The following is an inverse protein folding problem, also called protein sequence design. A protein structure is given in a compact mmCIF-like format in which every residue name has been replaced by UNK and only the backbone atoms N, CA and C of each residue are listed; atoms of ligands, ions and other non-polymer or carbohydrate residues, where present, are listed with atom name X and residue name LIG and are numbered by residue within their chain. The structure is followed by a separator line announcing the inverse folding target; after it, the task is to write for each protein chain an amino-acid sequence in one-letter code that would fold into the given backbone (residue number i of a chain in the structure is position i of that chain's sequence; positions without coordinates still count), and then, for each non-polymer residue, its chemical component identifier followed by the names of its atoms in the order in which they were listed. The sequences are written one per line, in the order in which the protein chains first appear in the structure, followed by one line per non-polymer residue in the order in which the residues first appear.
data_IF_695247211231
#
_entry.id   IF_695247211231
#
_cell.length_a   1.000
_cell.length_b   1.000
_cell.length_c   1.000
_cell.angle_alpha   90.00
_cell.angle_beta   90.00
_cell.angle_gamma   90.00
#
_symmetry.space_group_name_H-M   'P 1'
#
loop_
_entity.id
_entity.type
_entity.pdbx_description
1 polymer ?
#
# COMPACT_ATOMS: atom_id res chain seq x y z
N UNK A 1 7.74 -42.13 3.16
CA UNK A 1 7.56 -42.63 4.50
C UNK A 1 6.99 -41.47 5.64
N UNK A 2 8.08 -40.72 5.93
CA UNK A 2 8.63 -39.35 6.74
C UNK A 2 7.48 -38.75 6.47
N UNK A 3 7.15 -38.26 5.26
CA UNK A 3 6.18 -37.18 4.82
C UNK A 3 4.30 -37.80 5.42
N UNK A 4 4.26 -39.16 4.64
CA UNK A 4 2.97 -39.70 5.10
C UNK A 4 2.85 -39.31 7.05
N UNK A 5 3.83 -40.23 7.87
CA UNK A 5 3.82 -40.44 9.16
C UNK A 5 2.87 -38.66 9.65
N UNK A 6 4.30 -37.74 9.23
CA UNK A 6 3.58 -35.96 9.55
C UNK A 6 2.61 -35.83 9.43
N UNK A 7 1.90 -36.34 8.18
CA UNK A 7 -0.03 -35.87 8.19
C UNK A 7 -0.82 -36.73 8.64
N UNK A 8 -0.30 -37.76 8.95
CA UNK A 8 -1.05 -39.09 9.47
C UNK A 8 -0.99 -38.46 11.19
N UNK A 9 0.05 -37.53 11.73
CA UNK A 9 0.29 -37.44 12.86
C UNK A 9 -0.64 -35.86 13.18
N UNK A 10 -1.09 -35.22 12.43
CA UNK A 10 -1.55 -33.98 12.11
C UNK A 10 -3.04 -34.18 11.63
N UNK A 11 -3.41 -35.48 12.49
CA UNK A 11 -4.88 -36.10 12.16
C UNK A 11 -5.90 -36.10 10.62
N UNK A 12 -4.72 -36.39 9.11
CA UNK A 12 -5.39 -36.36 8.14
C UNK A 12 -5.42 -37.64 7.70
N UNK A 13 -6.12 -37.86 6.82
CA UNK A 13 -6.16 -39.37 6.78
C UNK A 13 -5.65 -39.39 5.56
N UNK A 14 -5.03 -40.45 5.43
CA UNK A 14 -4.18 -40.58 4.05
C UNK A 14 -4.71 -42.23 3.13
N UNK A 15 -4.97 -42.18 1.69
CA UNK A 15 -5.10 -43.12 0.99
C UNK A 15 -4.29 -43.18 -0.04
N UNK A 16 -3.03 -44.10 -0.35
CA UNK A 16 -2.75 -44.41 -1.62
C UNK A 16 -2.99 -44.87 -2.62
N UNK A 17 -2.74 -44.12 -3.83
CA UNK A 17 -3.69 -44.38 -4.75
C UNK A 17 -3.21 -45.17 -5.99
N UNK A 18 -2.76 -45.04 -7.19
CA UNK A 18 -2.03 -45.63 -8.29
C UNK A 18 -0.46 -45.05 -8.07
N UNK A 19 0.58 -45.37 -8.23
CA UNK A 19 1.79 -44.76 -8.22
C UNK A 19 2.17 -44.27 -7.08
N UNK A 20 2.98 -43.17 -7.23
CA UNK A 20 3.26 -41.88 -5.90
C UNK A 20 2.12 -40.96 -5.86
N UNK A 21 0.68 -41.64 -6.25
CA UNK A 21 -0.04 -40.42 -5.83
C UNK A 21 -1.06 -40.91 -4.62
N UNK A 22 -0.94 -40.36 -3.61
CA UNK A 22 -2.07 -40.11 -2.83
C UNK A 22 -3.47 -38.81 -2.54
N UNK A 23 -4.16 -39.46 -1.67
CA UNK A 23 -5.39 -38.77 -1.30
C UNK A 23 -4.92 -38.58 -0.30
N UNK A 24 -5.36 -36.98 0.28
CA UNK A 24 -5.07 -36.52 1.52
C UNK A 24 -6.07 -35.76 2.01
N UNK A 25 -7.12 -37.01 3.00
CA UNK A 25 -8.35 -36.39 3.80
C UNK A 25 -8.14 -35.46 4.67
N UNK A 26 -8.25 -34.10 4.50
CA UNK A 26 -7.90 -32.86 5.77
C UNK A 26 -9.77 -32.78 6.23
N UNK A 27 -9.03 -32.98 8.00
CA UNK A 27 -10.20 -32.60 8.78
C UNK A 27 -11.12 -31.43 8.69
N UNK A 28 -12.34 -31.83 8.98
CA UNK A 28 -13.55 -30.24 8.75
C UNK A 28 -13.16 -29.17 8.76
N UNK A 29 -12.54 -29.12 10.69
CA UNK A 29 -12.01 -27.50 11.24
C UNK A 29 -10.88 -27.15 10.03
N UNK A 30 -10.08 -27.65 9.70
CA UNK A 30 -8.69 -27.39 8.63
C UNK A 30 -9.40 -26.73 7.59
N UNK A 31 -10.38 -25.50 7.48
CA UNK A 31 -10.86 -24.45 6.84
C UNK A 31 -9.80 -23.62 5.59
N UNK A 32 -8.41 -23.81 6.54
CA UNK A 32 -7.53 -23.04 5.03
C UNK A 32 -6.88 -24.11 4.40
N UNK A 33 -7.02 -25.36 4.60
CA UNK A 33 -6.27 -26.29 2.92
C UNK A 33 -7.78 -26.38 1.91
N UNK A 34 -7.13 -25.98 1.17
CA UNK A 34 -7.88 -25.98 0.00
C UNK A 34 -7.21 -27.12 -1.11
N UNK A 35 -5.97 -26.83 -1.49
CA UNK A 35 -5.15 -27.61 -1.90
C UNK A 35 -4.16 -28.41 -1.90
N UNK A 36 -3.12 -28.92 -2.97
CA UNK A 36 -2.34 -29.27 -2.79
C UNK A 36 -0.80 -28.82 -2.01
N UNK A 37 -0.81 -27.18 -2.53
CA UNK A 37 0.33 -26.34 -1.86
C UNK A 37 0.24 -26.53 -0.14
N UNK A 38 -1.20 -25.99 0.49
CA UNK A 38 -1.41 -26.37 1.50
C UNK A 38 -1.26 -27.27 2.71
N UNK A 39 -1.29 -28.81 2.02
CA UNK A 39 -0.69 -29.54 2.28
C UNK A 39 0.44 -30.12 2.19
N UNK A 40 1.45 -29.59 1.69
CA UNK A 40 2.85 -29.08 1.00
C UNK A 40 3.43 -28.08 2.45
N UNK A 41 2.69 -27.52 2.62
CA UNK A 41 2.91 -26.24 4.14
C UNK A 41 2.97 -26.68 5.03
N UNK A 42 1.78 -27.63 5.69
CA UNK A 42 1.67 -28.51 6.57
C UNK A 42 2.56 -29.62 6.69
N UNK A 43 3.31 -29.83 5.86
CA UNK A 43 4.83 -31.11 5.88
C UNK A 43 5.48 -30.11 6.02
N UNK A 44 5.99 -29.23 5.65
CA UNK A 44 7.07 -28.36 5.50
C UNK A 44 7.11 -28.00 7.22
N UNK A 45 6.11 -27.63 7.39
CA UNK A 45 6.04 -26.35 8.41
C UNK A 45 6.24 -27.90 9.85
N UNK A 46 5.69 -29.17 9.84
CA UNK A 46 6.01 -29.94 11.10
C UNK A 46 7.48 -30.47 10.97
N UNK A 47 7.85 -30.98 9.42
CA UNK A 47 8.76 -31.15 9.42
C UNK A 47 10.81 -30.60 9.71
N UNK A 48 9.88 -28.86 9.41
CA UNK A 48 10.93 -27.91 9.46
C UNK A 48 11.23 -27.14 8.31
N UNK A 49 11.41 -25.86 7.87
CA UNK A 49 11.69 -25.19 7.02
C UNK A 49 12.79 -25.60 6.72
N UNK A 50 14.09 -25.53 7.99
CA UNK A 50 15.60 -26.05 8.00
C UNK A 50 15.77 -26.74 6.48
N UNK A 51 14.81 -27.76 6.07
CA UNK A 51 15.23 -28.55 5.01
C UNK A 51 14.82 -28.03 4.26
N UNK A 52 14.41 -26.97 3.41
CA UNK A 52 14.32 -26.40 2.24
C UNK A 52 15.51 -25.51 2.18
N UNK A 53 16.56 -26.33 0.94
CA UNK A 53 17.60 -25.71 0.35
C UNK A 53 17.80 -24.37 -0.09
N UNK A 54 17.99 -23.29 0.67
CA UNK A 54 18.39 -21.99 0.07
C UNK A 54 18.70 -22.03 -1.40
N UNK A 55 18.15 -21.68 -2.17
CA UNK A 55 18.31 -21.59 -3.90
C UNK A 55 18.05 -20.30 -4.42
N UNK A 56 19.14 -19.70 -4.85
CA UNK A 56 19.03 -18.22 -5.69
C UNK A 56 18.23 -18.89 -6.92
N UNK A 57 17.42 -17.71 -7.48
CA UNK A 57 16.31 -18.51 -8.95
C UNK A 57 17.52 -17.97 -10.08
N UNK A 58 16.98 -18.85 -10.79
CA UNK A 58 17.71 -18.64 -12.02
C UNK A 58 16.85 -18.10 -13.00
N UNK A 59 17.03 -16.63 -13.45
CA UNK A 59 16.09 -15.58 -13.79
C UNK A 59 17.00 -14.80 -14.52
N UNK A 60 16.25 -14.48 -16.19
CA UNK A 60 17.28 -13.37 -17.06
C UNK A 60 17.41 -11.99 -15.89
N UNK A 61 18.40 -11.79 -16.31
CA UNK A 61 19.09 -10.44 -15.75
C UNK A 61 18.89 -9.43 -16.69
N UNK A 62 17.96 -8.62 -16.18
CA UNK A 62 17.10 -7.33 -16.69
C UNK A 62 17.70 -5.88 -16.81
N UNK A 63 18.58 -5.00 -16.87
CA UNK A 63 18.84 -3.59 -16.65
C UNK A 63 17.87 -3.00 -15.72
N UNK A 64 17.95 -2.94 -14.61
CA UNK A 64 16.87 -2.34 -14.01
C UNK A 64 17.36 -0.70 -14.02
N UNK A 65 16.60 0.42 -13.67
CA UNK A 65 16.10 1.82 -13.72
C UNK A 65 15.02 2.29 -14.05
N UNK A 66 15.13 3.65 -13.76
CA UNK A 66 13.38 4.61 -13.98
C UNK A 66 13.22 4.93 -14.56
N UNK A 67 11.90 4.88 -15.31
CA UNK A 67 11.66 5.17 -16.27
C UNK A 67 11.38 6.75 -16.39
N UNK A 68 11.08 7.93 -17.81
CA UNK A 68 11.24 8.94 -17.86
C UNK A 68 10.36 9.86 -16.38
N UNK A 69 9.37 9.17 -16.58
CA UNK A 69 7.85 10.03 -15.32
C UNK A 69 8.55 9.91 -14.28
N UNK A 70 9.10 8.48 -13.66
CA UNK A 70 9.47 8.00 -12.57
C UNK A 70 10.66 9.44 -12.30
N UNK A 71 11.74 9.61 -13.31
CA UNK A 71 13.18 10.54 -13.11
C UNK A 71 12.49 11.91 -12.95
N UNK A 72 11.42 12.17 -13.44
CA UNK A 72 10.62 13.51 -13.16
C UNK A 72 10.40 13.56 -11.92
N UNK A 73 9.50 12.52 -11.81
CA UNK A 73 8.42 12.94 -10.24
C UNK A 73 9.77 12.85 -9.23
N UNK A 74 11.18 11.90 -9.45
CA UNK A 74 12.03 12.30 -8.44
C UNK A 74 12.80 13.47 -8.41
N UNK A 75 12.83 14.70 -9.44
CA UNK A 75 13.44 15.63 -9.69
C UNK A 75 12.96 16.76 -8.61
N UNK A 76 11.67 16.73 -9.43
CA UNK A 76 10.53 17.33 -8.77
C UNK A 76 10.60 17.74 -7.31
N UNK A 77 10.98 15.89 -6.31
CA UNK A 77 10.70 15.76 -4.87
C UNK A 77 12.33 16.33 -4.53
N UNK A 78 13.24 16.40 -5.63
CA UNK A 78 14.28 16.67 -4.44
C UNK A 78 14.50 17.85 -4.85
N UNK A 79 14.20 18.65 -5.52
CA UNK A 79 14.02 19.99 -5.55
C UNK A 79 13.26 20.88 -4.64
N UNK A 80 11.91 20.43 -4.69
CA UNK A 80 10.99 20.93 -3.48
C UNK A 80 11.84 20.77 -1.90
N UNK A 81 12.34 19.33 -1.97
CA UNK A 81 13.04 19.20 -0.59
C UNK A 81 14.36 19.88 -0.17
N UNK A 82 15.23 20.36 -1.65
CA UNK A 82 16.44 21.05 -1.69
C UNK A 82 16.06 22.61 -1.07
N UNK A 83 15.18 23.21 -1.39
CA UNK A 83 14.24 24.56 -1.46
C UNK A 83 14.09 24.42 0.26
N UNK A 84 13.85 23.34 1.19
CA UNK A 84 13.47 23.66 2.44
C UNK A 84 12.51 22.87 2.97
N UNK A 85 11.26 22.37 1.42
CA UNK A 85 9.95 22.01 1.90
C UNK A 85 10.34 20.55 2.35
N UNK A 86 9.28 20.11 3.28
CA UNK A 86 8.98 19.17 3.84
C UNK A 86 8.08 18.39 3.30
N UNK A 87 8.11 16.74 2.19
CA UNK A 87 7.14 15.83 1.80
C UNK A 87 6.70 15.60 2.72
N UNK A 88 5.15 15.03 2.54
CA UNK A 88 4.35 14.52 3.28
C UNK A 88 3.58 13.77 2.12
N UNK A 89 2.72 12.77 3.14
CA UNK A 89 1.96 10.96 2.36
C UNK A 89 0.47 11.47 3.68
N UNK A 90 -0.46 11.54 2.49
CA UNK A 90 -1.74 11.74 3.72
C UNK A 90 -2.44 10.52 2.80
N UNK A 91 -3.62 10.46 3.58
CA UNK A 91 -4.70 9.18 3.01
C UNK A 91 -4.78 9.88 1.37
N UNK A 92 -5.80 8.65 0.80
CA UNK A 92 -6.42 9.09 -0.62
C UNK A 92 -7.97 8.82 -0.50
N UNK A 93 -8.44 8.17 1.05
CA UNK A 93 -9.58 8.38 1.07
C UNK A 93 -10.06 9.64 2.17
N UNK A 94 -11.08 10.07 1.74
CA UNK A 94 -11.31 12.13 2.88
C UNK A 94 -12.61 11.47 3.49
N UNK A 95 -12.83 12.34 4.36
CA UNK A 95 -14.09 12.30 4.64
C UNK A 95 -15.39 13.01 4.03
N UNK A 96 -16.44 12.75 4.01
CA UNK A 96 -18.00 13.54 3.86
C UNK A 96 -17.58 14.90 3.82
N UNK A 97 -16.90 15.55 4.72
CA UNK A 97 -16.71 16.93 4.87
C UNK A 97 -15.87 17.65 3.87
N UNK A 98 -14.67 16.64 3.53
CA UNK A 98 -13.82 17.06 2.55
C UNK A 98 -13.78 16.36 1.12
N UNK A 99 -14.48 16.04 0.59
CA UNK A 99 -14.82 15.21 -0.75
C UNK A 99 -14.84 16.71 -1.94
N UNK A 100 -15.52 17.81 -1.92
CA UNK A 100 -16.05 18.47 -2.24
C UNK A 100 -15.07 19.46 -1.66
N UNK A 101 -14.49 19.62 -0.64
CA UNK A 101 -13.51 20.81 -0.27
C UNK A 101 -13.01 21.01 -1.20
N UNK A 102 -12.19 22.48 -1.95
CA UNK A 102 -11.58 22.91 -2.55
C UNK A 102 -11.89 22.55 -3.71
N UNK A 103 -12.51 21.79 -4.53
CA UNK A 103 -12.60 20.75 -5.51
C UNK A 103 -12.82 21.98 -7.12
N UNK A 104 -11.40 22.38 -7.35
CA UNK A 104 -11.43 22.85 -8.80
C UNK A 104 -11.09 22.07 -9.76
N UNK A 105 -11.54 20.81 -9.82
CA UNK A 105 -11.32 20.09 -11.21
C UNK A 105 -12.55 19.82 -10.89
N UNK A 106 -13.65 20.46 -11.33
CA UNK A 106 -15.13 20.04 -11.22
C UNK A 106 -15.68 18.19 -11.68
N UNK A 107 -15.28 17.50 -10.78
CA UNK A 107 -15.91 16.11 -11.44
C UNK A 107 -16.90 15.93 -10.38
N UNK A 108 -18.57 16.30 -10.53
CA UNK A 108 -19.55 15.83 -10.08
C UNK A 108 -19.58 14.61 -9.07
N UNK A 109 -18.70 13.62 -9.61
CA UNK A 109 -19.09 12.37 -9.42
C UNK A 109 -17.84 11.84 -8.13
N UNK A 110 -18.44 11.33 -6.91
CA UNK A 110 -17.41 11.29 -5.89
C UNK A 110 -17.51 9.12 -6.04
N UNK A 111 -16.11 8.85 -5.64
CA UNK A 111 -16.33 7.42 -5.31
C UNK A 111 -16.52 7.61 -4.20
N UNK A 112 -17.25 6.46 -3.95
CA UNK A 112 -17.42 6.10 -2.24
C UNK A 112 -17.34 4.84 -2.14
N UNK A 113 -16.54 4.07 -0.94
CA UNK A 113 -15.97 3.14 -0.61
C UNK A 113 -17.32 2.71 0.20
N UNK A 114 -18.11 1.47 -0.79
CA UNK A 114 -19.05 0.51 0.00
C UNK A 114 -18.92 0.22 1.58
N UNK A 115 -18.28 -0.11 2.14
CA UNK A 115 -18.04 -0.29 3.43
C UNK A 115 -16.99 0.33 3.72
N UNK A 116 -16.47 1.51 4.02
CA UNK A 116 -15.55 2.30 4.75
C UNK A 116 -15.80 1.50 6.32
N UNK A 117 -14.26 1.42 6.42
CA UNK A 117 -13.59 1.14 8.11
C UNK A 117 -14.07 2.46 8.98
N UNK A 118 -13.85 3.86 8.24
CA UNK A 118 -14.27 4.78 9.45
C UNK A 118 -14.78 5.68 8.23
N UNK A 119 -15.96 6.75 9.22
CA UNK A 119 -16.32 7.90 8.23
C UNK A 119 -15.50 8.91 7.72
N UNK A 120 -14.39 8.92 8.11
CA UNK A 120 -13.44 9.94 8.16
C UNK A 120 -12.89 9.42 6.72
N UNK A 121 -12.92 8.12 6.43
CA UNK A 121 -12.36 7.86 5.07
C UNK A 121 -13.29 7.02 3.98
N UNK A 122 -14.19 7.76 3.74
CA UNK A 122 -15.31 7.18 2.74
C UNK A 122 -15.35 7.30 1.43
N UNK A 123 -14.52 8.30 1.16
CA UNK A 123 -14.49 9.12 -0.18
C UNK A 123 -13.05 9.29 -0.85
N UNK A 124 -13.24 9.03 -2.08
CA UNK A 124 -11.92 9.34 -2.74
C UNK A 124 -11.89 10.97 -3.13
N UNK A 125 -10.68 11.43 -2.67
CA UNK A 125 -10.37 12.69 -2.72
C UNK A 125 -10.09 13.22 -4.01
N UNK A 126 -10.56 14.40 -4.49
CA UNK A 126 -10.48 14.90 -5.58
C UNK A 126 -9.71 16.20 -5.83
N UNK A 127 -8.78 15.91 -4.79
CA UNK A 127 -7.57 17.14 -4.60
C UNK A 127 -6.47 16.69 -3.63
N UNK A 128 -5.61 17.98 -3.41
CA UNK A 128 -4.53 17.83 -2.31
C UNK A 128 -4.87 17.94 -1.41
N UNK A 129 -5.97 19.49 -1.20
CA UNK A 129 -5.72 20.63 -0.52
C UNK A 129 -6.42 20.19 0.89
N UNK A 130 -7.31 19.77 0.87
CA UNK A 130 -7.86 19.47 2.17
C UNK A 130 -7.25 18.56 3.38
N UNK A 131 -6.27 17.56 2.54
CA UNK A 131 -5.73 16.88 3.45
C UNK A 131 -4.24 17.81 4.08
N UNK A 132 -3.46 17.96 3.14
CA UNK A 132 -2.78 18.98 2.97
C UNK A 132 -2.96 20.29 4.22
N UNK A 133 -3.85 20.74 4.32
CA UNK A 133 -4.35 21.88 5.10
C UNK A 133 -4.57 21.31 6.72
N UNK A 134 -5.12 19.62 6.72
CA UNK A 134 -5.36 19.08 7.94
C UNK A 134 -4.13 19.19 8.42
N UNK A 135 -3.38 18.26 7.97
CA UNK A 135 -1.81 18.01 8.42
C UNK A 135 -0.86 19.51 9.30
N UNK A 136 -1.19 20.57 8.06
CA UNK A 136 -1.29 22.01 8.46
C UNK A 136 -1.76 22.32 10.05
N UNK A 137 -2.83 22.64 9.73
CA UNK A 137 -3.56 22.77 10.90
C UNK A 137 -3.12 21.59 12.33
N UNK A 138 -2.78 20.79 12.09
CA UNK A 138 -2.17 19.89 13.29
C UNK A 138 -1.29 20.43 13.84
N UNK A 139 0.01 20.35 12.84
CA UNK A 139 0.65 21.21 12.84
C UNK A 139 1.08 22.67 13.62
N UNK A 140 0.43 23.50 13.72
CA UNK A 140 0.25 24.56 13.88
C UNK A 140 -0.34 24.45 15.34
N UNK A 141 -1.51 23.53 15.51
CA UNK A 141 -1.94 23.11 16.48
C UNK A 141 -1.12 22.90 17.84
N UNK A 142 0.19 21.62 17.48
CA UNK A 142 1.50 21.70 18.27
C UNK A 142 2.59 22.49 18.08
N UNK A 143 1.84 24.13 17.82
CA UNK A 143 2.75 24.99 18.24
C UNK A 143 4.19 25.35 16.81
N UNK A 144 4.41 24.62 15.41
CA UNK A 144 4.86 24.75 14.72
C UNK A 144 4.41 25.81 13.87
N UNK A 145 5.14 27.26 14.07
CA UNK A 145 4.70 28.15 13.43
C UNK A 145 5.29 28.37 12.54
N UNK A 146 6.01 28.04 11.47
CA UNK A 146 6.59 28.07 10.15
C UNK A 146 6.58 26.56 9.35
N UNK A 147 5.68 26.32 7.87
CA UNK A 147 5.53 25.34 8.20
C UNK A 147 5.28 25.52 6.78
N UNK A 148 6.41 24.46 5.77
CA UNK A 148 6.36 24.50 4.48
C UNK A 148 5.95 22.63 3.74
N UNK A 149 5.19 22.42 3.50
CA UNK A 149 4.90 20.78 3.19
C UNK A 149 4.44 21.00 1.97
N UNK A 150 4.54 19.23 1.22
CA UNK A 150 4.24 19.44 0.07
C UNK A 150 3.82 18.33 -0.11
N UNK A 151 2.94 17.80 -0.93
CA UNK A 151 2.61 16.07 -1.58
C UNK A 151 2.53 15.96 -2.98
N UNK A 152 3.46 14.85 -3.32
CA UNK A 152 3.14 14.35 -5.01
C UNK A 152 2.32 13.00 -4.70
N UNK A 153 1.41 12.81 -5.47
CA UNK A 153 0.57 12.36 -5.34
C UNK A 153 -0.89 12.05 -5.94
N UNK A 154 -0.95 10.39 -6.75
CA UNK A 154 -1.86 10.58 -7.79
C UNK A 154 -3.66 11.01 -7.10
N UNK A 155 -4.13 11.55 -7.82
CA UNK A 155 -5.66 12.42 -7.36
C UNK A 155 -6.32 11.50 -8.90
N UNK A 156 -7.43 10.63 -8.96
CA UNK A 156 -7.89 10.14 -9.41
C UNK A 156 -9.86 10.63 -9.43
N UNK A 157 -9.84 11.25 -10.82
CA UNK A 157 -11.55 11.65 -10.89
C UNK A 157 -12.00 10.77 -11.87
N UNK A 158 -13.29 10.97 -12.32
CA UNK A 158 -13.86 10.45 -13.66
C UNK A 158 -13.52 10.74 -14.76
N UNK A 159 -13.07 12.01 -15.26
CA UNK A 159 -12.53 12.66 -16.07
C UNK A 159 -10.96 12.50 -16.45
N UNK A 160 -10.42 12.54 -15.05
CA UNK A 160 -8.80 12.75 -15.16
C UNK A 160 -7.83 11.96 -14.21
N UNK A 161 -7.30 11.28 -14.42
CA UNK A 161 -6.19 10.60 -14.09
C UNK A 161 -4.97 10.79 -13.76
N UNK A 162 -4.16 11.41 -12.70
CA UNK A 162 -3.04 11.73 -13.05
C UNK A 162 -2.46 12.22 -11.35
N UNK A 163 -0.74 12.47 -11.76
CA UNK A 163 -0.32 12.75 -10.62
C UNK A 163 -0.42 14.37 -10.00
N UNK A 164 -0.81 14.77 -9.40
CA UNK A 164 -0.53 16.28 -8.64
C UNK A 164 0.51 16.30 -7.88
N UNK A 165 1.07 17.64 -7.69
CA UNK A 165 1.53 18.41 -6.53
C UNK A 165 0.62 19.82 -6.24
N UNK A 166 0.74 18.76 -4.70
CA UNK A 166 0.00 19.95 -3.78
C UNK A 166 1.48 20.88 -2.51
N UNK A 167 0.96 22.08 -2.47
CA UNK A 167 1.85 22.64 -1.84
C UNK A 167 1.36 23.64 -0.60
N UNK A 168 1.45 23.45 1.00
CA UNK A 168 1.17 24.00 1.46
C UNK A 168 2.08 24.95 2.19
N UNK A 169 1.90 26.31 2.53
CA UNK A 169 3.03 27.01 3.35
C UNK A 169 2.18 27.94 4.68
N UNK A 170 2.66 28.24 6.33
CA UNK A 170 1.85 28.56 6.97
C UNK A 170 3.32 28.97 7.36
N UNK A 171 3.32 30.41 8.14
CA UNK A 171 3.92 31.40 8.63
C UNK A 171 4.44 32.99 8.73
N UNK A 172 5.37 33.49 8.78
CA UNK A 172 5.43 34.49 9.11
C UNK A 172 6.96 34.96 7.52
N UNK A 173 7.76 33.84 7.33
CA UNK A 173 9.07 33.41 7.01
C UNK A 173 7.91 32.64 5.44
N UNK A 174 7.79 33.95 4.33
CA UNK A 174 7.97 33.18 3.22
C UNK A 174 8.67 32.26 2.65
N UNK A 175 9.22 31.18 1.71
CA UNK A 175 10.29 30.46 0.88
C UNK A 175 11.12 31.50 0.47
N UNK A 176 11.05 32.74 -0.02
CA UNK A 176 11.59 33.90 -0.80
C UNK A 176 12.82 34.24 0.73
N UNK A 177 12.27 33.93 1.78
CA UNK A 177 13.35 34.52 2.69
C UNK A 177 14.54 33.33 2.94
N UNK A 178 14.20 32.14 2.43
CA UNK A 178 15.17 30.88 2.98
C UNK A 178 16.18 30.64 1.72
N UNK A 179 16.66 31.47 1.05
CA UNK A 179 17.52 31.53 0.18
C UNK A 179 18.99 32.24 0.26
#
# INVERSE_FOLDING_TARGET
EEVLSTLTRDHMGITKEKGDQFVVKVPSYRIDMDGAADVCEEVIRLLGYDRIPSKLPIVETSRGGFQEKQKDQLSVRRYLRDIGLSEVITYSLVSRAHKDAFAVLNDDVNYRVINPLTEDHEYLRKNLLPSLLEVASYNVAHQEKNLAIFEVSDVDTLSSKGRHLGIVEVGEESLQGRW
#
